data_IF_803566976993
#
_entry.id   IF_803566976993
#
_cell.length_a   1.000
_cell.length_b   1.000
_cell.length_c   1.000
_cell.angle_alpha   90.00
_cell.angle_beta   90.00
_cell.angle_gamma   90.00
#
_symmetry.space_group_name_H-M   'P 1'
#
loop_
_entity.id
_entity.type
_entity.pdbx_description
1 polymer ?
#
# COMPACT_ATOMS: atom_id res chain seq x y z
N UNK A 1 -12.76 18.20 -7.64
CA UNK A 1 -12.81 17.82 -6.28
C UNK A 1 -11.22 17.89 -5.63
N UNK A 2 -10.57 18.55 -5.29
CA UNK A 2 -9.55 18.10 -4.26
C UNK A 2 -9.75 17.55 -3.40
N UNK A 3 -10.14 16.25 -2.92
CA UNK A 3 -10.74 14.84 -2.30
C UNK A 3 -9.17 14.26 -1.26
N UNK A 4 -8.78 14.16 0.12
CA UNK A 4 -7.90 13.42 0.77
C UNK A 4 -7.11 14.30 0.49
N UNK A 5 -5.92 14.73 1.76
CA UNK A 5 -4.72 15.30 2.17
C UNK A 5 -3.87 14.64 1.10
N UNK A 6 -2.97 14.76 0.34
CA UNK A 6 -2.00 14.48 -0.56
C UNK A 6 -1.51 12.72 -0.06
N UNK A 7 -0.54 13.01 1.19
CA UNK A 7 -0.01 11.83 1.84
C UNK A 7 -0.39 10.47 1.69
N UNK A 8 -2.19 10.81 2.04
CA UNK A 8 -2.76 9.96 2.49
C UNK A 8 -3.95 9.50 1.43
N UNK A 9 -3.73 10.00 0.13
CA UNK A 9 -4.61 9.66 -0.64
C UNK A 9 -4.65 8.60 -1.41
N UNK A 10 -5.59 8.41 -2.03
CA UNK A 10 -5.85 7.06 -2.34
C UNK A 10 -5.56 6.89 -4.12
N UNK A 11 -5.15 5.55 -4.42
CA UNK A 11 -4.69 5.39 -5.84
C UNK A 11 -5.62 5.54 -6.63
N UNK A 12 -7.34 5.07 -6.42
CA UNK A 12 -8.43 5.50 -7.67
C UNK A 12 -8.44 6.91 -7.13
N UNK A 13 -8.35 7.79 -6.38
CA UNK A 13 -8.14 9.42 -6.57
C UNK A 13 -7.44 9.76 -7.34
N UNK A 14 -6.28 9.51 -6.91
CA UNK A 14 -5.10 9.99 -7.83
C UNK A 14 -4.80 9.58 -9.20
N UNK A 15 -5.49 8.83 -9.73
CA UNK A 15 -5.28 7.89 -10.87
C UNK A 15 -6.70 8.31 -11.71
N UNK A 16 -7.98 8.57 -10.95
CA UNK A 16 -9.42 8.93 -11.03
C UNK A 16 -9.99 7.59 -11.65
N UNK A 17 -10.12 6.95 -10.80
CA UNK A 17 -11.08 5.88 -10.84
C UNK A 17 -12.43 6.17 -9.94
N UNK A 18 -13.35 5.18 -10.17
CA UNK A 18 -14.47 5.56 -9.40
C UNK A 18 -14.41 5.19 -7.96
N UNK A 19 -14.86 5.59 -7.40
CA UNK A 19 -14.48 5.61 -5.55
C UNK A 19 -15.19 4.93 -4.52
N UNK A 20 -15.33 4.80 -3.54
CA UNK A 20 -16.29 4.29 -2.68
C UNK A 20 -15.54 5.04 -0.83
N UNK A 21 -16.50 4.70 0.01
CA UNK A 21 -15.77 4.59 1.29
C UNK A 21 -14.36 3.97 1.55
N UNK A 22 -13.84 2.91 0.85
CA UNK A 22 -12.70 2.03 0.83
C UNK A 22 -11.34 3.33 1.14
N UNK A 23 -11.93 4.49 0.26
CA UNK A 23 -10.43 5.55 0.11
C UNK A 23 -10.16 5.65 1.48
N UNK A 24 -10.81 6.05 2.82
CA UNK A 24 -10.66 6.10 4.00
C UNK A 24 -9.52 4.60 4.89
N UNK A 25 -9.60 3.33 4.22
CA UNK A 25 -8.91 2.48 4.70
C UNK A 25 -7.68 2.50 4.21
N UNK A 26 -7.63 3.38 3.02
CA UNK A 26 -6.48 3.68 2.30
C UNK A 26 -5.82 4.41 3.44
N UNK A 27 -6.08 5.65 3.55
CA UNK A 27 -5.64 6.96 4.70
C UNK A 27 -5.52 6.35 5.58
N UNK A 28 -6.07 5.70 6.28
CA UNK A 28 -5.81 5.11 7.89
C UNK A 28 -4.41 3.55 8.00
N UNK A 29 -4.43 3.16 6.42
CA UNK A 29 -3.12 2.54 6.25
C UNK A 29 -2.21 3.49 6.68
N UNK A 30 -1.48 4.37 5.82
CA UNK A 30 -0.96 5.27 5.87
C UNK A 30 -0.82 6.15 6.90
N UNK A 31 -1.62 6.01 7.82
CA UNK A 31 -1.61 7.00 9.13
C UNK A 31 -1.05 6.27 9.75
N UNK A 32 -1.60 4.54 10.01
CA UNK A 32 -0.97 3.46 10.87
C UNK A 32 0.50 2.98 10.54
N UNK A 33 0.93 3.31 9.39
CA UNK A 33 2.28 3.25 8.63
C UNK A 33 3.58 4.20 9.54
N UNK A 34 2.51 5.73 9.31
CA UNK A 34 3.11 7.19 10.17
C UNK A 34 3.49 6.65 11.36
N UNK A 35 2.41 6.87 12.12
CA UNK A 35 2.27 6.44 13.76
C UNK A 35 3.78 5.25 13.98
N UNK A 36 4.03 3.99 13.53
CA UNK A 36 4.59 2.91 13.66
C UNK A 36 6.42 3.90 13.01
N UNK A 37 6.55 4.24 12.00
CA UNK A 37 7.51 4.81 11.34
C UNK A 37 8.21 6.53 11.88
N UNK A 38 7.52 7.14 12.31
CA UNK A 38 7.85 8.31 12.97
C UNK A 38 7.72 9.49 11.56
N UNK A 39 7.50 8.88 10.73
CA UNK A 39 7.60 9.80 9.21
C UNK A 39 6.07 9.41 8.34
N UNK A 40 6.04 10.28 6.88
CA UNK A 40 4.72 9.97 6.28
C UNK A 40 4.90 8.76 5.34
N UNK A 41 4.47 7.86 5.29
CA UNK A 41 5.01 6.35 4.54
C UNK A 41 4.80 7.10 2.87
N UNK A 42 4.25 8.31 2.20
CA UNK A 42 4.03 8.43 1.41
C UNK A 42 4.54 9.87 0.60
N UNK A 43 5.51 10.59 1.05
CA UNK A 43 5.97 12.14 1.27
C UNK A 43 5.71 12.56 -0.03
N UNK A 44 4.61 12.42 -0.96
CA UNK A 44 4.71 13.04 -2.46
C UNK A 44 4.80 14.87 -2.40
N UNK A 45 5.76 15.14 -2.78
CA UNK A 45 5.17 17.02 -3.28
C UNK A 45 4.29 17.34 -4.42
N UNK A 46 3.98 16.22 -5.44
CA UNK A 46 3.18 16.41 -6.30
C UNK A 46 2.47 15.07 -6.16
N UNK A 47 0.99 15.15 -7.19
CA UNK A 47 0.46 13.74 -7.17
C UNK A 47 1.45 12.78 -8.17
N UNK A 48 2.02 13.39 -9.24
CA UNK A 48 3.52 12.87 -10.06
C UNK A 48 4.32 11.83 -8.70
N UNK A 49 4.76 12.37 -7.67
CA UNK A 49 5.75 12.32 -6.64
C UNK A 49 4.81 10.75 -5.87
N UNK A 50 3.29 11.25 -5.23
CA UNK A 50 2.26 10.69 -4.81
C UNK A 50 2.71 9.36 -5.44
N UNK A 51 2.10 8.93 -6.50
CA UNK A 51 1.54 7.51 -7.05
C UNK A 51 3.41 7.03 -7.65
N UNK A 52 4.38 7.58 -7.68
CA UNK A 52 6.09 7.42 -7.88
C UNK A 52 6.21 6.43 -6.22
N UNK A 53 5.96 6.73 -5.43
CA UNK A 53 6.45 6.73 -4.14
C UNK A 53 5.39 5.14 -3.81
N UNK A 54 3.88 4.76 -3.92
CA UNK A 54 3.25 4.17 -4.52
C UNK A 54 3.85 2.60 -5.02
N UNK A 55 4.33 3.18 -6.27
CA UNK A 55 4.69 2.10 -7.00
C UNK A 55 5.92 1.87 -6.70
N UNK A 56 7.31 2.65 -6.75
CA UNK A 56 8.04 2.43 -5.61
C UNK A 56 8.19 0.97 -4.38
N UNK A 57 6.80 1.18 -3.79
CA UNK A 57 6.99 0.38 -3.03
C UNK A 57 6.12 -1.05 -2.72
N UNK A 58 5.19 -0.37 -3.96
CA UNK A 58 4.37 -1.77 -4.00
C UNK A 58 4.61 -2.26 -5.03
N UNK A 59 4.76 -1.79 -6.22
CA UNK A 59 4.79 -1.90 -7.60
C UNK A 59 3.40 -1.27 -8.44
N UNK A 60 3.32 -1.88 -9.97
CA UNK A 60 2.82 -0.86 -11.13
C UNK A 60 1.40 -1.48 -10.32
N UNK A 61 -0.01 -0.75 -10.35
CA UNK A 61 -1.17 -1.09 -10.28
C UNK A 61 -1.57 -2.16 -11.68
N UNK A 62 -2.22 -3.23 -11.48
CA UNK A 62 -2.34 -4.11 -12.54
C UNK A 62 -3.63 -3.62 -13.46
N UNK A 63 -2.99 -4.10 -14.99
CA UNK A 63 -3.34 -3.36 -15.99
C UNK A 63 -4.66 -2.74 -16.20
N UNK A 64 -5.63 -4.53 -15.59
CA UNK A 64 -7.12 -3.25 -14.82
C UNK A 64 -7.87 -1.75 -15.15
N UNK A 65 -6.60 -1.82 -13.65
CA UNK A 65 -7.09 -0.19 -13.25
C UNK A 65 -6.45 0.69 -14.02
N UNK A 66 -5.06 0.40 -14.28
CA UNK A 66 -4.40 1.41 -15.45
C UNK A 66 -5.25 1.97 -16.63
N UNK A 67 -5.99 0.61 -17.40
CA UNK A 67 -6.46 0.85 -18.43
C UNK A 67 -7.88 1.39 -18.19
N UNK A 68 -8.78 0.96 -17.26
CA UNK A 68 -9.94 1.78 -16.21
C UNK A 68 -9.58 3.74 -16.26
N UNK A 69 -8.18 3.69 -15.80
CA UNK A 69 -8.15 4.87 -14.85
C UNK A 69 -8.40 6.24 -16.18
N UNK A 70 -8.95 7.14 -15.69
CA UNK A 70 -8.98 8.41 -16.69
C UNK A 70 -8.02 9.52 -16.77
N UNK A 71 -6.89 9.02 -15.47
CA UNK A 71 -5.67 10.19 -15.29
C UNK A 71 -4.37 8.94 -15.25
N UNK A 72 -4.05 8.01 -16.08
CA UNK A 72 -3.49 7.15 -16.31
C UNK A 72 -2.35 7.98 -16.92
N UNK A 73 -2.60 7.73 -17.78
CA UNK A 73 -1.69 8.72 -19.12
C UNK A 73 -1.02 9.81 -18.55
N UNK A 74 -1.27 10.58 -17.18
CA UNK A 74 -0.44 11.91 -16.84
C UNK A 74 0.73 10.95 -16.21
N UNK A 75 0.71 9.99 -15.87
CA UNK A 75 1.85 8.94 -14.92
C UNK A 75 2.64 8.14 -15.42
N UNK A 76 1.79 7.40 -16.54
CA UNK A 76 2.46 6.37 -17.11
C UNK A 76 2.77 6.33 -18.57
N UNK A 77 3.57 5.70 -19.14
CA UNK A 77 3.36 5.89 -20.71
C UNK A 77 3.32 4.29 -20.96
N UNK A 78 2.64 4.14 -22.23
CA UNK A 78 2.72 2.95 -22.53
C UNK A 78 4.08 2.23 -23.56
N UNK A 79 4.47 1.44 -23.50
CA UNK A 79 5.89 1.06 -23.38
C UNK A 79 5.73 -0.23 -25.30
N UNK A 80 5.77 0.07 -26.09
CA UNK A 80 5.35 -0.37 -27.25
C UNK A 80 6.49 -2.29 -26.91
N UNK A 81 6.01 -2.87 -26.28
CA UNK A 81 7.27 -4.02 -25.97
C UNK A 81 8.23 -3.92 -24.73
N UNK A 82 7.78 -4.59 -23.54
CA UNK A 82 8.46 -5.96 -23.33
C UNK A 82 8.27 -6.95 -23.00
N UNK A 83 8.29 -7.89 -23.74
CA UNK A 83 7.90 -9.69 -23.42
C UNK A 83 9.30 -9.69 -22.89
N UNK A 84 9.53 -9.60 -21.57
CA UNK A 84 10.51 -10.41 -20.92
C UNK A 84 10.24 -10.93 -19.16
N UNK A 85 9.69 -11.40 -19.16
CA UNK A 85 10.00 -12.20 -17.54
C UNK A 85 11.41 -12.18 -17.30
N UNK A 86 11.94 -11.60 -16.76
CA UNK A 86 12.85 -12.22 -15.90
C UNK A 86 13.08 -11.04 -14.58
N UNK A 87 12.86 -11.39 -13.23
CA UNK A 87 14.02 -11.26 -12.03
C UNK A 87 13.70 -9.74 -11.90
N UNK A 88 13.24 -10.56 -10.01
CA UNK A 88 13.62 -9.34 -9.09
C UNK A 88 12.97 -10.41 -8.02
N UNK A 89 14.40 -11.07 -7.33
CA UNK A 89 14.61 -11.19 -6.62
C UNK A 89 14.20 -11.64 -4.90
N UNK A 90 13.33 -12.31 -4.65
CA UNK A 90 12.91 -11.60 -3.10
C UNK A 90 14.45 -12.31 -2.48
N UNK A 91 14.75 -10.61 -1.62
CA UNK A 91 15.81 -10.94 -1.07
C UNK A 91 15.48 -11.20 0.61
N UNK A 92 15.21 -12.64 0.80
CA UNK A 92 15.21 -13.09 2.07
C UNK A 92 16.34 -12.84 3.01
N UNK A 93 15.79 -11.50 3.88
CA UNK A 93 16.91 -10.84 4.50
C UNK A 93 16.72 -11.88 5.73
N UNK A 94 18.41 -12.28 6.19
CA UNK A 94 18.75 -12.91 7.51
C UNK A 94 17.78 -13.15 8.44
N UNK A 95 17.67 -14.28 8.40
CA UNK A 95 17.27 -15.48 9.86
C UNK A 95 18.38 -14.94 10.81
N UNK A 96 18.06 -13.99 11.59
CA UNK A 96 19.46 -13.73 12.79
C UNK A 96 18.47 -15.00 14.35
N UNK A 97 19.63 -16.29 14.49
CA UNK A 97 19.15 -17.13 15.30
C UNK A 97 18.98 -16.29 16.70
N UNK A 98 18.99 -17.06 17.37
CA UNK A 98 19.00 -16.56 19.40
C UNK A 98 17.72 -15.19 19.46
N UNK A 99 17.02 -15.28 20.59
CA UNK A 99 16.66 -15.77 21.78
C UNK A 99 15.21 -16.20 22.16
N UNK A 100 15.16 -17.50 22.83
CA UNK A 100 13.90 -17.76 23.15
C UNK A 100 13.21 -17.14 24.23
N UNK A 101 12.69 -15.85 24.04
CA UNK A 101 12.32 -14.81 25.25
C UNK A 101 10.77 -14.36 24.68
N UNK A 102 9.78 -15.30 25.14
CA UNK A 102 8.34 -15.07 24.94
C UNK A 102 7.93 -13.13 24.37
N UNK A 103 8.42 -12.50 25.04
CA UNK A 103 8.51 -11.21 25.20
C UNK A 103 8.70 -10.98 23.41
N UNK A 104 9.99 -10.98 23.22
CA UNK A 104 10.62 -11.46 21.80
C UNK A 104 9.52 -11.90 20.79
N UNK A 105 9.90 -12.76 20.96
CA UNK A 105 8.57 -13.68 20.22
C UNK A 105 6.78 -12.80 19.87
N UNK A 106 6.41 -12.83 21.42
CA UNK A 106 5.28 -11.97 21.42
C UNK A 106 5.45 -10.51 20.47
N UNK A 107 6.38 -9.71 20.56
CA UNK A 107 6.53 -8.29 19.69
C UNK A 107 6.45 -8.84 18.57
N UNK A 108 7.17 -9.80 18.24
CA UNK A 108 7.66 -10.24 16.29
C UNK A 108 6.42 -10.32 15.84
N UNK A 109 5.20 -10.95 16.34
CA UNK A 109 4.27 -11.64 15.78
C UNK A 109 3.48 -10.26 16.50
N UNK A 110 2.98 -9.81 16.96
CA UNK A 110 2.57 -8.09 16.98
C UNK A 110 3.04 -7.28 15.45
N UNK A 111 3.99 -7.06 15.63
CA UNK A 111 4.78 -6.73 14.28
C UNK A 111 4.31 -7.52 12.89
N UNK A 112 4.74 -8.87 13.08
CA UNK A 112 3.52 -9.31 11.53
C UNK A 112 2.56 -9.12 11.64
N UNK A 113 1.60 -8.80 12.50
CA UNK A 113 -0.15 -8.61 12.15
C UNK A 113 -0.29 -7.57 11.84
N UNK A 114 0.42 -6.62 12.46
CA UNK A 114 0.42 -5.00 12.07
C UNK A 114 0.17 -4.64 10.85
N UNK A 115 1.54 -5.56 10.03
CA UNK A 115 2.52 -5.21 8.50
C UNK A 115 1.24 -5.41 7.91
N UNK A 116 0.84 -6.71 8.27
CA UNK A 116 -0.57 -7.99 7.10
C UNK A 116 -1.25 -6.74 7.26
N UNK A 117 -2.19 -6.72 8.24
CA UNK A 117 -3.16 -5.41 8.19
C UNK A 117 -3.14 -3.91 7.55
N UNK A 118 -2.00 -3.46 7.71
CA UNK A 118 -1.28 -2.12 7.06
C UNK A 118 -1.60 -2.51 5.36
N UNK A 119 -0.77 -3.76 4.79
CA UNK A 119 -0.59 -4.52 3.74
C UNK A 119 -2.29 -4.54 2.97
N UNK A 120 -3.07 -4.81 3.93
CA UNK A 120 -4.14 -5.07 3.18
C UNK A 120 -5.55 -3.55 3.17
N UNK A 121 -5.03 -3.11 4.56
CA UNK A 121 -5.33 -1.37 4.03
C UNK A 121 -4.60 -1.01 2.63
N UNK A 122 -3.46 -1.19 2.48
CA UNK A 122 -2.32 -0.40 1.31
C UNK A 122 -3.03 -1.44 -0.23
N UNK A 123 -4.21 -1.63 -0.26
CA UNK A 123 -4.37 -2.66 -1.41
C UNK A 123 -4.85 -1.68 -2.41
N UNK A 124 -3.84 -1.82 -3.51
CA UNK A 124 -3.99 -0.41 -4.80
C UNK A 124 -5.52 -0.77 -5.39
N UNK A 125 -6.42 -1.98 -5.69
CA UNK A 125 -7.29 -2.70 -5.86
C UNK A 125 -8.62 -1.91 -4.90
N UNK A 126 -9.13 -1.10 -4.96
CA UNK A 126 -10.02 -0.76 -4.08
C UNK A 126 -11.13 -1.93 -3.75
N UNK A 127 -11.48 -2.76 -4.99
CA UNK A 127 -12.33 -3.76 -4.50
C UNK A 127 -11.76 -4.93 -3.89
N UNK A 128 -10.39 -5.37 -3.86
CA UNK A 128 -9.72 -6.09 -3.08
C UNK A 128 -9.45 -5.60 -2.06
N UNK A 129 -9.39 -4.19 -1.75
CA UNK A 129 -9.40 -3.77 -0.33
C UNK A 129 -9.80 -3.65 1.23
N UNK A 130 -9.24 -4.24 2.42
CA UNK A 130 -10.06 -4.65 3.34
C UNK A 130 -10.97 -3.41 3.88
N UNK A 131 -12.59 -4.26 4.14
CA UNK A 131 -13.26 -2.99 4.66
C UNK A 131 -13.27 -2.35 6.40
N UNK A 132 -13.65 -1.84 6.82
CA UNK A 132 -13.43 -1.58 8.38
C UNK A 132 -13.77 -2.59 9.14
N UNK A 133 -15.36 -3.41 8.69
CA UNK A 133 -15.76 -4.22 9.45
C UNK A 133 -14.63 -5.89 9.31
N UNK A 134 -14.38 -5.91 8.31
CA UNK A 134 -13.17 -7.07 8.22
C UNK A 134 -11.90 -6.58 8.86
N UNK A 135 -11.49 -5.49 9.26
CA UNK A 135 -10.53 -4.53 9.80
C UNK A 135 -10.11 -4.67 11.05
N UNK A 136 -11.87 -4.94 11.34
CA UNK A 136 -11.64 -4.99 13.21
C UNK A 136 -11.81 -6.10 13.72
N UNK A 137 -11.80 -7.33 12.76
CA UNK A 137 -11.56 -8.58 12.66
C UNK A 137 -10.54 -9.37 13.02
N UNK A 138 -9.55 -8.44 12.31
CA UNK A 138 -8.14 -8.62 12.01
C UNK A 138 -7.09 -8.96 13.55
N UNK A 139 -6.18 -10.39 13.53
CA UNK A 139 -5.81 -10.76 14.77
C UNK A 139 -4.69 -9.85 15.35
N UNK A 140 -4.48 -8.36 14.66
CA UNK A 140 -3.65 -7.20 15.53
C UNK A 140 -4.45 -6.22 16.37
N UNK A 141 -5.96 -6.82 16.80
CA UNK A 141 -6.73 -6.18 17.08
C UNK A 141 -7.25 -7.23 18.56
N UNK A 142 -6.73 -8.36 18.83
CA UNK A 142 -6.76 -9.19 19.52
C UNK A 142 -6.03 -10.42 20.07
#
# INVERSE_FOLDING_TARGET
PYIQSRFYRSPEILLGLPFCEKVDMWSLGCVMAELHLGWPLYPGNSEYDQIRYVVETQGLPKDHLLNAATKAHHFFRRSPRQNSLDQLETVSGHKNLLQDNNEASAELQDRKNMTELIKRMLTLDSHERITPSAGLKHPYFY
#
